data_IF_965727738117
#
_entry.id   IF_965727738117
#
_cell.length_a   1.000
_cell.length_b   1.000
_cell.length_c   1.000
_cell.angle_alpha   90.00
_cell.angle_beta   90.00
_cell.angle_gamma   90.00
#
_symmetry.space_group_name_H-M   'P 1'
#
loop_
_entity.id
_entity.type
_entity.pdbx_description
1 polymer ?
#
# COMPACT_ATOMS: atom_id res chain seq x y z
N UNK A 1 7.48 -3.60 11.55
CA UNK A 1 8.39 -3.49 10.52
C UNK A 1 8.75 -3.80 9.54
N UNK A 2 7.54 -4.30 8.74
CA UNK A 2 6.94 -4.78 7.34
C UNK A 2 7.10 -3.39 6.80
N UNK A 3 5.55 -2.65 7.02
CA UNK A 3 5.29 -1.36 6.97
C UNK A 3 6.19 -0.01 6.65
N UNK A 4 7.37 -0.04 7.75
CA UNK A 4 8.24 0.99 7.53
C UNK A 4 9.49 0.86 6.34
N UNK A 5 9.75 -0.22 6.37
CA UNK A 5 10.40 -1.10 5.15
C UNK A 5 9.84 -0.68 3.85
N UNK A 6 8.51 -1.11 3.98
CA UNK A 6 7.66 -0.98 2.55
C UNK A 6 7.10 0.33 2.16
N UNK A 7 7.11 1.47 3.21
CA UNK A 7 7.22 2.67 3.34
C UNK A 7 8.31 3.09 2.43
N UNK A 8 9.07 2.92 3.15
CA UNK A 8 10.47 3.57 2.87
C UNK A 8 11.07 2.95 1.49
N UNK A 9 10.57 1.95 1.18
CA UNK A 9 10.93 1.56 -0.58
C UNK A 9 10.09 2.22 -1.34
N UNK A 10 9.04 2.63 -0.85
CA UNK A 10 8.07 3.56 -2.14
C UNK A 10 8.31 4.96 -1.88
N UNK A 11 8.91 5.82 -0.81
CA UNK A 11 9.31 6.89 -0.64
C UNK A 11 11.01 7.25 -1.56
N UNK A 12 11.32 6.14 -1.47
CA UNK A 12 13.18 6.23 -2.07
C UNK A 12 13.09 6.01 -3.71
N UNK A 13 11.90 5.17 -4.16
CA UNK A 13 11.73 4.97 -5.55
C UNK A 13 10.55 6.33 -6.04
N UNK A 14 10.86 6.50 -7.12
CA UNK A 14 10.01 7.32 -7.84
C UNK A 14 8.19 7.05 -7.32
N UNK A 15 7.23 8.15 -7.38
CA UNK A 15 6.03 7.57 -6.73
C UNK A 15 5.49 6.94 -8.49
N UNK A 16 6.01 7.37 -9.24
CA UNK A 16 5.60 7.08 -10.58
C UNK A 16 5.60 5.04 -11.04
N UNK A 17 6.75 4.42 -10.30
CA UNK A 17 6.82 2.97 -10.20
C UNK A 17 5.43 2.10 -9.24
N UNK A 18 4.88 2.81 -8.61
CA UNK A 18 3.57 2.25 -7.92
C UNK A 18 2.62 2.75 -8.46
N UNK A 19 2.68 3.76 -9.33
CA UNK A 19 1.67 3.84 -10.42
C UNK A 19 1.65 3.29 -11.23
N UNK A 20 2.62 2.57 -11.83
CA UNK A 20 2.42 1.55 -12.53
C UNK A 20 1.77 0.56 -12.36
N UNK A 21 2.42 0.25 -11.12
CA UNK A 21 1.63 -1.44 -10.77
C UNK A 21 0.46 -1.43 -10.35
N UNK A 22 0.16 0.27 -9.98
CA UNK A 22 -1.72 0.25 -9.38
C UNK A 22 -2.28 0.69 -10.96
N UNK A 23 -2.03 0.93 -12.08
CA UNK A 23 -2.12 0.81 -13.70
C UNK A 23 -2.60 -0.44 -13.95
N UNK A 24 -1.67 -1.44 -13.56
CA UNK A 24 -1.65 -2.88 -13.75
C UNK A 24 -2.87 -3.60 -13.41
N UNK A 25 -3.28 -3.04 -12.00
CA UNK A 25 -4.66 -3.65 -11.71
C UNK A 25 -5.91 -3.74 -12.30
N UNK A 26 -5.74 -2.90 -13.58
CA UNK A 26 -6.42 -2.20 -15.04
C UNK A 26 -8.08 -1.93 -14.41
N UNK A 27 -8.52 -1.86 -12.84
CA UNK A 27 -9.90 -1.71 -12.14
C UNK A 27 -9.72 -0.42 -11.36
N UNK A 28 -8.65 0.05 -11.08
CA UNK A 28 -8.50 1.33 -10.13
C UNK A 28 -8.53 2.52 -11.43
N UNK A 29 -9.64 3.32 -11.38
CA UNK A 29 -9.82 4.46 -12.46
C UNK A 29 -8.38 5.07 -12.35
N UNK A 30 -8.06 6.06 -13.48
CA UNK A 30 -6.91 6.65 -13.41
C UNK A 30 -7.23 7.37 -12.50
N UNK A 31 -7.82 8.75 -12.18
CA UNK A 31 -8.29 9.46 -10.91
C UNK A 31 -7.88 8.97 -9.52
N UNK A 32 -7.82 7.77 -9.50
CA UNK A 32 -7.29 7.37 -8.20
C UNK A 32 -6.61 6.78 -7.86
N UNK A 33 -5.20 6.45 -9.38
CA UNK A 33 -4.32 5.77 -9.48
C UNK A 33 -3.25 6.99 -8.62
N UNK A 34 -3.24 8.38 -9.00
CA UNK A 34 -2.16 9.57 -8.19
C UNK A 34 -2.29 9.63 -6.88
N UNK A 35 -3.58 9.78 -6.44
CA UNK A 35 -3.66 9.82 -4.91
C UNK A 35 -3.78 8.55 -4.05
N UNK A 36 -3.99 7.05 -4.77
CA UNK A 36 -3.75 6.43 -3.80
C UNK A 36 -2.15 6.23 -3.76
N UNK A 37 -1.15 6.48 -4.97
CA UNK A 37 0.19 5.95 -5.03
C UNK A 37 1.02 7.18 -4.17
N UNK A 38 0.34 8.41 -3.43
CA UNK A 38 0.99 9.05 -2.36
C UNK A 38 0.29 8.92 -1.30
N UNK A 39 -0.97 8.85 -0.72
CA UNK A 39 -1.56 8.58 0.46
C UNK A 39 -1.41 7.38 1.15
N UNK A 40 -1.28 6.07 0.67
CA UNK A 40 -1.53 4.56 0.88
C UNK A 40 0.34 4.98 1.27
N UNK A 41 1.61 5.13 0.56
CA UNK A 41 2.78 5.21 1.35
C UNK A 41 3.30 6.27 2.40
N UNK A 42 2.66 7.37 2.34
CA UNK A 42 2.26 7.91 3.56
C UNK A 42 1.83 7.35 4.96
N UNK A 43 0.39 6.46 4.53
CA UNK A 43 -0.26 6.39 5.86
C UNK A 43 0.96 4.80 5.92
N UNK A 44 1.90 3.68 5.78
CA UNK A 44 2.37 2.87 6.03
C UNK A 44 4.13 3.73 6.69
N UNK A 45 3.89 4.51 6.55
CA UNK A 45 5.34 5.41 6.54
C UNK A 45 4.57 5.91 8.35
N UNK A 46 3.64 6.51 8.58
CA UNK A 46 3.22 7.12 9.67
C UNK A 46 2.96 5.82 10.57
N UNK A 47 1.78 4.60 10.42
CA UNK A 47 1.60 3.74 10.79
C UNK A 47 3.15 2.90 11.47
N UNK A 48 4.09 2.83 10.55
CA UNK A 48 5.45 2.07 10.96
C UNK A 48 6.15 2.94 12.23
N UNK A 49 6.07 4.15 11.95
CA UNK A 49 6.83 4.84 12.67
C UNK A 49 6.44 5.20 13.88
N UNK A 50 4.57 5.14 13.84
CA UNK A 50 4.30 4.96 15.44
C UNK A 50 4.61 4.03 16.26
N UNK A 51 4.32 2.71 15.69
CA UNK A 51 4.83 0.98 15.87
C UNK A 51 5.61 1.11 16.53
N UNK A 52 6.86 1.79 15.87
CA UNK A 52 8.52 1.62 16.44
C UNK A 52 8.60 2.68 17.60
N UNK A 53 7.77 3.73 17.68
CA UNK A 53 8.17 4.57 18.81
C UNK A 53 7.02 4.10 20.00
N UNK A 54 6.42 2.88 19.45
CA UNK A 54 5.65 2.34 20.75
C UNK A 54 4.49 3.45 21.20
N UNK A 55 3.78 4.44 20.95
CA UNK A 55 3.00 5.07 21.39
C UNK A 55 1.75 4.79 20.29
N UNK A 56 0.21 4.74 21.39
CA UNK A 56 -0.88 4.87 20.66
C UNK A 56 -1.04 3.35 20.10
N UNK A 57 0.18 2.52 20.38
CA UNK A 57 -0.37 1.01 19.94
C UNK A 57 -1.73 0.55 19.38
N UNK A 58 -2.87 0.76 20.09
CA UNK A 58 -3.77 0.54 20.05
C UNK A 58 -4.66 0.97 18.80
N UNK A 59 -4.58 2.19 18.73
CA UNK A 59 -5.13 2.95 18.03
C UNK A 59 -4.43 2.62 16.12
N UNK A 60 -3.32 2.24 16.20
CA UNK A 60 -2.19 2.23 15.35
C UNK A 60 -2.46 0.64 15.19
N UNK A 61 -2.15 -0.51 15.71
CA UNK A 61 -3.27 -1.43 15.56
C UNK A 61 -4.36 -1.64 14.76
N UNK A 62 -5.31 -0.68 14.96
CA UNK A 62 -6.73 -0.96 14.46
C UNK A 62 -6.53 -0.27 12.71
N UNK A 63 -5.63 0.86 12.77
CA UNK A 63 -5.00 1.70 11.38
C UNK A 63 -4.48 0.36 10.37
N UNK A 64 -3.19 -0.38 11.10
CA UNK A 64 -2.78 -1.49 10.49
C UNK A 64 -3.73 -2.78 10.11
N UNK A 65 -4.67 -3.05 10.97
CA UNK A 65 -5.74 -4.07 10.48
C UNK A 65 -6.49 -3.93 9.52
N UNK A 66 -7.11 -2.14 9.23
CA UNK A 66 -7.79 -1.40 8.50
C UNK A 66 -7.00 -1.73 6.79
N UNK A 67 -5.39 -1.25 7.06
CA UNK A 67 -5.15 -1.28 5.82
C UNK A 67 -4.89 -2.65 5.27
N UNK A 68 -4.64 -3.71 6.13
CA UNK A 68 -4.45 -4.91 5.60
C UNK A 68 -5.48 -5.64 5.11
N UNK A 69 -6.65 -5.28 5.62
CA UNK A 69 -8.29 -5.82 5.09
C UNK A 69 -8.33 -4.73 3.82
N UNK A 70 -8.19 -3.80 3.59
CA UNK A 70 -8.29 -3.35 2.54
C UNK A 70 -7.31 -3.75 1.22
N UNK A 71 -6.20 -4.15 1.57
CA UNK A 71 -5.00 -4.96 0.65
C UNK A 71 -5.46 -6.71 0.67
N UNK A 72 -6.09 -7.03 1.21
CA UNK A 72 -6.88 -8.27 0.89
C UNK A 72 -8.28 -8.38 0.31
N UNK A 73 -8.84 -7.44 0.50
CA UNK A 73 -10.00 -7.09 -0.27
C UNK A 73 -9.22 -6.74 -1.54
N UNK A 74 -8.69 -5.98 -1.83
CA UNK A 74 -8.31 -5.69 -3.56
C UNK A 74 -7.80 -6.70 -4.07
N UNK A 75 -6.69 -7.54 -3.77
CA UNK A 75 -6.26 -8.58 -3.66
C UNK A 75 -7.26 -9.77 -4.34
N UNK A 76 -8.31 -10.20 -3.60
CA UNK A 76 -9.42 -11.13 -3.69
C UNK A 76 -9.69 -10.82 -4.69
N UNK A 77 -10.00 -9.31 -5.03
CA UNK A 77 -10.79 -8.82 -6.51
C UNK A 77 -10.30 -8.61 -7.59
N UNK A 78 -8.84 -8.64 -7.68
CA UNK A 78 -7.60 -9.11 -8.49
C UNK A 78 -8.13 -10.34 -9.09
N UNK A 79 -7.67 -11.14 -8.04
CA UNK A 79 -7.58 -13.07 -8.00
C UNK A 79 -9.34 -13.35 -9.00
N UNK A 80 -10.02 -12.83 -8.27
CA UNK A 80 -11.71 -13.11 -8.88
C UNK A 80 -11.71 -12.80 -10.30
N UNK A 81 -11.33 -11.27 -10.31
CA UNK A 81 -10.97 -11.18 -12.06
C UNK A 81 -10.30 -11.44 -12.90
N UNK A 82 -9.25 -12.69 -11.98
CA UNK A 82 -7.79 -12.90 -13.13
C UNK A 82 -7.22 -12.44 -13.62
N UNK A 83 -7.25 -10.82 -13.25
CA UNK A 83 -6.18 -10.07 -13.17
C UNK A 83 -4.37 -10.71 -13.23
N UNK A 84 -3.49 -11.19 -13.76
CA UNK A 84 -1.99 -11.47 -13.90
C UNK A 84 -1.19 -10.13 -13.31
N UNK A 85 -1.48 -9.66 -12.42
CA UNK A 85 -0.26 -9.05 -11.85
C UNK A 85 0.50 -9.85 -11.40
N UNK A 86 1.65 -9.17 -12.08
CA UNK A 86 3.28 -9.93 -11.97
C UNK A 86 3.95 -9.41 -10.55
N UNK A 87 3.58 -8.11 -9.94
CA UNK A 87 3.82 -7.30 -8.58
C UNK A 87 2.73 -6.73 -7.96
N UNK A 88 2.30 -7.42 -6.52
CA UNK A 88 1.52 -7.14 -5.63
C UNK A 88 1.85 -5.39 -5.61
N UNK A 89 3.02 -5.06 -5.25
CA UNK A 89 3.57 -3.31 -5.10
C UNK A 89 3.28 -2.96 -3.85
N UNK A 90 3.83 -4.36 -3.20
CA UNK A 90 4.39 -4.26 -1.35
C UNK A 90 4.98 -3.72 -1.15
N UNK A 91 6.23 -4.00 -2.37
CA UNK A 91 7.55 -3.74 -2.34
C UNK A 91 7.87 -2.48 -4.11
N UNK A 92 8.21 -1.74 -4.05
CA UNK A 92 8.86 -1.26 -5.34
C UNK A 92 9.99 -1.88 -5.92
N UNK A 93 9.91 -2.47 -6.78
CA UNK A 93 10.91 -3.08 -6.80
C UNK A 93 11.08 -4.05 -8.04
#
# INVERSE_FOLDING_TARGET
>A
MLFLVAGFSKLLLPAEEFSQILRSYQMIPEIFIGPLGIVVPGMELLTGFFLVLGLFTRLISLIVALQLLAFIALMSLVIALGIEIGDCGCFSG
#
